data_IF_785769633130
#
_entry.id   IF_785769633130
#
_cell.length_a   1.000
_cell.length_b   1.000
_cell.length_c   1.000
_cell.angle_alpha   90.00
_cell.angle_beta   90.00
_cell.angle_gamma   90.00
#
_symmetry.space_group_name_H-M   'P 1'
#
loop_
_entity.id
_entity.type
_entity.pdbx_description
1 polymer ?
#
# COMPACT_ATOMS: atom_id res chain seq x y z
N UNK A 1 34.26 -4.32 13.51
CA UNK A 1 34.10 -4.57 12.52
C UNK A 1 33.80 -6.14 12.02
N UNK A 2 34.21 -7.52 13.03
CA UNK A 2 33.92 -8.74 12.91
C UNK A 2 32.43 -9.05 12.99
N UNK A 3 31.83 -8.68 13.90
CA UNK A 3 30.37 -8.83 14.19
C UNK A 3 29.64 -8.73 13.13
N UNK A 4 29.62 -7.85 12.13
CA UNK A 4 29.04 -7.34 10.95
C UNK A 4 29.20 -7.93 9.95
N UNK A 5 30.11 -8.68 9.43
CA UNK A 5 30.81 -9.71 8.52
C UNK A 5 30.37 -11.29 8.99
N UNK A 6 30.19 -11.49 10.06
CA UNK A 6 29.60 -12.95 10.80
C UNK A 6 28.06 -13.19 10.42
N UNK A 7 27.42 -11.77 10.99
CA UNK A 7 26.06 -11.64 10.80
C UNK A 7 25.34 -11.49 8.88
N UNK A 8 26.09 -11.13 8.30
CA UNK A 8 26.63 -11.13 6.31
C UNK A 8 26.52 -12.37 6.33
N UNK A 9 27.17 -13.38 7.17
CA UNK A 9 27.85 -14.61 6.41
C UNK A 9 26.43 -15.67 6.72
N UNK A 10 25.96 -15.67 7.40
CA UNK A 10 24.86 -15.96 8.21
C UNK A 10 23.54 -16.11 7.44
N UNK A 11 23.18 -14.68 7.60
CA UNK A 11 22.23 -14.38 6.36
C UNK A 11 22.35 -14.76 5.14
N UNK A 12 23.27 -14.87 4.59
CA UNK A 12 23.93 -15.39 3.22
C UNK A 12 23.30 -16.79 3.11
N UNK A 13 23.98 -17.50 4.12
CA UNK A 13 23.55 -18.64 4.33
C UNK A 13 22.44 -19.38 4.24
N UNK A 14 21.42 -18.86 5.30
CA UNK A 14 19.93 -18.81 5.72
C UNK A 14 19.09 -18.26 4.31
N UNK A 15 19.63 -17.36 3.67
CA UNK A 15 18.54 -17.08 2.05
C UNK A 15 19.00 -18.26 1.23
N UNK A 16 20.32 -18.81 1.28
CA UNK A 16 20.60 -19.70 0.52
C UNK A 16 19.38 -21.31 0.97
N UNK A 17 19.67 -21.71 1.96
CA UNK A 17 18.31 -22.69 2.41
C UNK A 17 17.27 -22.46 1.79
N UNK A 18 16.79 -20.94 1.92
CA UNK A 18 15.23 -20.54 1.88
C UNK A 18 15.26 -20.72 0.26
N UNK A 19 16.46 -21.11 -0.55
CA UNK A 19 16.32 -20.86 -1.84
C UNK A 19 16.34 -20.09 -3.09
N UNK A 20 17.38 -18.77 -2.40
CA UNK A 20 17.76 -17.86 -3.04
C UNK A 20 19.07 -18.08 -3.90
N UNK A 21 18.93 -18.26 -5.31
CA UNK A 21 20.37 -17.97 -5.89
C UNK A 21 21.18 -16.94 -5.89
N UNK A 22 22.35 -17.31 -6.14
CA UNK A 22 23.91 -16.06 -5.72
C UNK A 22 23.09 -15.34 -6.19
N UNK A 23 22.15 -14.39 -7.64
CA UNK A 23 22.02 -13.21 -7.87
C UNK A 23 20.67 -12.86 -7.16
N UNK A 24 20.13 -13.31 -6.68
CA UNK A 24 18.78 -12.94 -5.96
C UNK A 24 19.16 -11.82 -4.49
N UNK A 25 20.41 -13.25 -3.48
CA UNK A 25 21.29 -13.31 -1.89
C UNK A 25 22.06 -11.27 -2.46
N UNK A 26 22.48 -11.43 -4.02
CA UNK A 26 23.45 -10.20 -4.20
C UNK A 26 22.30 -8.93 -4.10
N UNK A 27 20.91 -9.36 -5.38
CA UNK A 27 20.01 -8.17 -5.02
C UNK A 27 19.41 -7.58 -3.68
N UNK A 28 19.49 -8.21 -2.45
CA UNK A 28 19.48 -8.30 -1.40
C UNK A 28 20.31 -7.47 -0.76
N UNK A 29 21.38 -7.76 -0.76
CA UNK A 29 22.57 -6.90 0.44
C UNK A 29 22.73 -6.17 -0.55
N UNK A 30 22.61 -5.47 -1.76
CA UNK A 30 22.96 -4.56 -2.69
C UNK A 30 21.79 -2.82 -2.32
N UNK A 31 20.83 -3.50 -1.67
CA UNK A 31 19.88 -2.84 -1.21
C UNK A 31 20.05 -2.11 0.81
N UNK A 32 20.98 -2.85 0.72
CA UNK A 32 20.85 -2.55 2.22
C UNK A 32 22.37 -2.73 3.03
N UNK A 33 23.05 -1.61 3.49
CA UNK A 33 24.39 -2.18 4.10
C UNK A 33 24.61 -2.60 5.43
N UNK A 34 23.53 -2.16 6.36
CA UNK A 34 23.61 -2.94 7.45
C UNK A 34 22.40 -4.49 7.65
N UNK A 35 22.81 -5.36 8.09
CA UNK A 35 21.79 -6.52 8.68
C UNK A 35 22.38 -7.18 9.77
N UNK A 36 21.46 -6.99 10.53
CA UNK A 36 21.51 -8.23 12.10
C UNK A 36 20.67 -9.64 11.51
N UNK A 37 21.34 -10.37 11.58
CA UNK A 37 20.71 -12.06 10.87
C UNK A 37 19.47 -12.57 12.19
N UNK A 38 19.13 -11.87 13.15
CA UNK A 38 18.45 -12.24 14.25
C UNK A 38 16.97 -11.83 13.52
N UNK A 39 17.31 -10.08 12.95
CA UNK A 39 16.07 -9.25 12.29
C UNK A 39 15.14 -10.41 11.42
N UNK A 40 16.21 -10.72 10.30
CA UNK A 40 15.54 -11.32 9.25
C UNK A 40 15.45 -12.96 9.20
N UNK A 41 15.95 -13.61 10.20
CA UNK A 41 14.89 -14.84 10.77
C UNK A 41 13.93 -14.53 11.59
N UNK A 42 13.80 -13.47 12.54
CA UNK A 42 12.36 -13.79 12.92
C UNK A 42 11.27 -12.81 11.91
N UNK A 43 11.58 -11.84 11.31
CA UNK A 43 11.14 -11.73 9.78
C UNK A 43 10.14 -12.46 9.42
N UNK A 44 11.23 -13.49 8.60
CA UNK A 44 10.90 -14.93 8.01
C UNK A 44 9.64 -15.47 8.82
N UNK A 45 10.08 -16.08 9.89
CA UNK A 45 9.23 -16.84 10.52
C UNK A 45 7.75 -15.77 11.20
N UNK A 46 7.93 -14.86 11.30
CA UNK A 46 6.29 -13.86 11.13
C UNK A 46 5.60 -14.10 10.59
N UNK A 47 6.49 -13.40 9.21
CA UNK A 47 5.56 -13.74 7.73
C UNK A 47 5.29 -15.35 7.48
N UNK A 48 5.51 -15.90 7.79
CA UNK A 48 4.94 -18.10 7.95
C UNK A 48 3.94 -17.39 8.76
N UNK A 49 3.65 -16.92 10.35
CA UNK A 49 2.87 -17.41 11.38
C UNK A 49 1.63 -16.69 10.51
N UNK A 50 1.35 -15.27 9.90
CA UNK A 50 0.51 -14.35 9.15
C UNK A 50 -0.11 -14.86 8.35
N UNK A 51 0.53 -16.54 7.91
CA UNK A 51 -0.26 -17.62 6.93
C UNK A 51 0.46 -17.41 5.94
N UNK A 52 1.62 -16.39 5.08
CA UNK A 52 2.26 -16.61 3.77
C UNK A 52 2.73 -17.73 3.81
N UNK A 53 2.73 -18.95 2.72
CA UNK A 53 3.00 -19.44 2.28
C UNK A 53 4.89 -19.13 2.39
N UNK A 54 5.41 -20.68 2.86
CA UNK A 54 6.80 -20.51 2.45
C UNK A 54 7.64 -20.84 1.22
N UNK A 55 7.23 -20.96 0.37
CA UNK A 55 7.15 -20.76 -1.05
C UNK A 55 7.45 -19.88 -1.73
N UNK A 56 6.07 -18.30 -1.25
CA UNK A 56 6.18 -17.31 -1.93
C UNK A 56 6.98 -16.34 -1.26
N UNK A 57 7.49 -16.67 -0.09
CA UNK A 57 8.38 -15.73 0.83
C UNK A 57 9.77 -15.27 -0.19
N UNK A 58 10.14 -16.23 -0.63
CA UNK A 58 11.60 -15.92 -1.50
C UNK A 58 11.20 -15.10 -3.11
N UNK A 59 9.93 -14.87 -3.04
CA UNK A 59 9.36 -14.10 -4.31
C UNK A 59 9.24 -12.44 -3.74
N UNK A 60 8.85 -12.87 -2.44
CA UNK A 60 7.80 -11.22 -2.05
C UNK A 60 9.35 -10.33 -1.62
N UNK A 61 10.27 -11.35 -0.72
CA UNK A 61 11.59 -11.00 -0.43
C UNK A 61 12.61 -10.05 -1.88
N UNK A 62 12.49 -11.18 -2.69
CA UNK A 62 13.19 -10.69 -3.90
C UNK A 62 12.79 -9.28 -4.24
N UNK A 63 11.70 -8.96 -4.37
CA UNK A 63 10.96 -8.07 -4.92
C UNK A 63 11.39 -6.56 -3.53
N UNK A 64 10.94 -7.17 -2.49
CA UNK A 64 11.22 -6.15 -1.38
C UNK A 64 12.15 -6.92 -0.03
N UNK A 65 13.61 -6.50 -0.51
CA UNK A 65 14.43 -7.44 0.40
C UNK A 65 14.02 -6.76 2.14
N UNK A 66 14.10 -6.04 2.25
CA UNK A 66 13.75 -4.84 3.09
C UNK A 66 12.76 -5.37 3.91
N UNK A 67 11.83 -5.97 3.89
CA UNK A 67 10.94 -6.47 4.93
C UNK A 67 11.59 -7.71 5.71
N UNK A 68 12.73 -8.03 5.43
CA UNK A 68 13.62 -8.94 6.51
C UNK A 68 14.67 -7.99 7.58
N UNK A 69 14.02 -6.71 7.05
CA UNK A 69 15.65 -6.03 8.02
C UNK A 69 14.64 -4.96 8.99
N UNK A 70 13.27 -5.20 8.65
CA UNK A 70 12.76 -4.49 9.78
C UNK A 70 12.75 -4.98 11.38
N UNK A 71 13.58 -3.78 12.30
CA UNK A 71 13.43 -4.14 13.32
C UNK A 71 11.89 -4.40 13.68
N UNK A 72 11.73 -5.55 14.13
CA UNK A 72 10.47 -6.33 15.36
C UNK A 72 10.53 -5.85 16.41
N UNK A 73 11.04 -5.02 16.85
CA UNK A 73 10.76 -4.62 18.32
C UNK A 73 9.17 -4.38 18.67
N UNK A 74 8.69 -4.75 19.13
CA UNK A 74 7.31 -4.91 18.91
C UNK A 74 6.62 -3.64 19.46
N UNK A 75 7.29 -2.24 19.14
CA UNK A 75 6.66 -0.80 19.01
C UNK A 75 6.96 -0.31 17.36
N UNK A 76 7.42 -1.23 16.86
CA UNK A 76 7.79 -0.91 15.30
C UNK A 76 6.52 -1.80 14.53
N UNK A 77 6.03 -2.69 15.20
CA UNK A 77 4.69 -3.21 14.98
C UNK A 77 3.57 -2.71 14.59
N UNK A 78 3.69 -1.43 15.69
CA UNK A 78 2.74 -0.92 16.10
C UNK A 78 2.62 0.34 15.38
N UNK A 79 4.06 0.56 15.01
CA UNK A 79 4.48 1.89 13.83
C UNK A 79 4.56 1.61 12.35
N UNK A 80 4.47 -0.13 11.86
CA UNK A 80 5.04 -0.72 10.96
C UNK A 80 3.50 -1.02 9.92
N UNK A 81 2.38 -0.11 10.08
CA UNK A 81 1.71 0.38 9.18
C UNK A 81 0.41 0.44 9.49
N UNK A 82 -0.17 2.05 9.26
CA UNK A 82 -1.44 2.10 9.61
C UNK A 82 -2.18 0.94 8.78
N UNK A 83 -2.13 0.86 7.57
CA UNK A 83 -2.48 -0.87 7.05
C UNK A 83 -2.97 -1.91 7.98
N UNK A 84 -1.29 -2.47 8.34
CA UNK A 84 -1.28 -3.54 9.62
C UNK A 84 -2.78 -3.53 10.99
N UNK A 85 -2.52 -2.15 11.19
CA UNK A 85 -3.32 -1.73 12.66
C UNK A 85 -4.65 -1.59 11.82
N UNK A 86 -4.93 -0.84 10.96
CA UNK A 86 -6.06 -0.74 10.55
C UNK A 86 -6.99 -2.32 9.79
N UNK A 87 -6.51 -3.33 9.27
CA UNK A 87 -6.66 -4.43 9.01
C UNK A 87 -7.22 -5.05 10.54
N UNK A 88 -6.24 -4.77 11.72
CA UNK A 88 -6.63 -5.86 12.71
C UNK A 88 -8.15 -5.05 13.34
N UNK A 89 -8.27 -3.50 13.54
CA UNK A 89 -9.29 -2.96 14.05
C UNK A 89 -10.56 -3.25 13.13
N UNK A 90 -10.28 -3.25 11.82
CA UNK A 90 -11.24 -3.37 10.99
C UNK A 90 -11.55 -5.17 11.05
N UNK A 91 -10.99 -5.97 11.84
CA UNK A 91 -11.45 -7.50 12.24
C UNK A 91 -11.32 -8.80 11.18
N UNK A 92 -9.96 -7.75 10.22
CA UNK A 92 -9.49 -8.69 8.92
C UNK A 92 -8.61 -10.18 9.99
N UNK A 93 -9.02 -10.55 9.12
CA UNK A 93 -7.82 -12.16 9.50
C UNK A 93 -6.78 -11.95 9.42
N UNK A 94 -5.59 -12.70 10.18
CA UNK A 94 -3.90 -12.77 9.99
C UNK A 94 -4.02 -13.30 8.26
N UNK A 95 -4.44 -13.73 7.98
CA UNK A 95 -4.14 -14.63 6.49
C UNK A 95 -4.73 -13.33 5.82
N UNK A 96 -5.59 -12.76 5.86
CA UNK A 96 -5.77 -11.25 4.57
C UNK A 96 -4.92 -10.36 4.75
N UNK A 97 -4.35 -10.05 6.01
CA UNK A 97 -2.98 -9.00 5.86
C UNK A 97 -1.76 -10.01 5.44
N UNK A 98 -1.83 -10.84 5.64
CA UNK A 98 -0.93 -11.37 4.95
C UNK A 98 -0.86 -11.01 3.28
N UNK A 99 -2.05 -11.49 2.96
CA UNK A 99 -2.12 -11.12 1.43
C UNK A 99 -1.94 -9.89 1.19
N UNK A 100 -2.22 -8.61 1.75
CA UNK A 100 -1.45 -7.36 1.70
C UNK A 100 -0.99 -7.24 1.63
N UNK A 101 0.08 -7.60 2.50
CA UNK A 101 1.90 -7.82 2.81
C UNK A 101 2.74 -8.00 1.75
N UNK A 102 1.96 -9.41 1.17
CA UNK A 102 2.80 -10.11 0.13
C UNK A 102 2.39 -9.39 -1.34
N UNK A 103 1.71 -8.55 -1.51
CA UNK A 103 1.14 -8.36 -2.61
C UNK A 103 1.62 -6.93 -2.93
N UNK A 104 1.89 -5.77 -1.75
CA UNK A 104 2.63 -4.36 -2.40
C UNK A 104 3.73 -4.32 -0.89
N UNK A 105 4.92 -5.34 -0.72
CA UNK A 105 5.86 -5.12 0.43
C UNK A 105 6.77 -3.80 0.21
N UNK A 106 6.42 -3.29 -1.00
CA UNK A 106 7.39 -1.94 -0.79
C UNK A 106 6.60 -0.75 -0.27
N UNK A 107 5.53 -0.88 -0.68
CA UNK A 107 4.61 0.30 -0.04
C UNK A 107 4.44 0.38 0.98
N UNK A 108 4.44 -0.67 1.86
CA UNK A 108 4.23 -0.58 3.49
C UNK A 108 5.85 -0.52 3.67
N UNK A 109 6.61 -0.96 3.30
CA UNK A 109 8.32 -0.45 3.60
C UNK A 109 8.18 0.72 3.54
N UNK A 110 8.07 1.46 2.32
CA UNK A 110 8.49 3.16 2.33
C UNK A 110 7.51 4.07 3.25
N UNK A 111 6.79 3.80 3.72
CA UNK A 111 5.24 4.19 4.17
C UNK A 111 6.52 4.49 5.77
N UNK A 112 6.89 3.32 6.02
CA UNK A 112 7.55 3.61 7.43
C UNK A 112 8.97 4.96 7.92
N UNK A 113 9.55 4.46 6.76
CA UNK A 113 11.05 5.67 6.57
C UNK A 113 10.93 7.34 6.11
N UNK A 114 10.31 7.48 5.70
CA UNK A 114 9.42 8.52 5.11
C UNK A 114 10.07 9.55 6.88
N UNK A 115 11.24 10.05 6.92
CA UNK A 115 11.07 10.97 7.97
C UNK A 115 10.17 11.88 8.33
N UNK A 116 9.46 12.09 7.41
CA UNK A 116 8.35 12.91 7.93
C UNK A 116 7.36 12.54 8.66
N UNK A 117 7.24 10.96 8.92
CA UNK A 117 5.95 10.01 9.15
C UNK A 117 6.51 9.86 11.00
N UNK A 118 6.17 10.99 11.57
CA UNK A 118 6.08 10.60 12.84
C UNK A 118 5.40 9.75 13.32
N UNK A 119 4.72 8.97 13.84
CA UNK A 119 3.78 7.85 14.08
C UNK A 119 2.86 8.68 14.43
N UNK A 120 1.99 9.69 15.02
CA UNK A 120 1.38 10.69 15.55
C UNK A 120 1.06 11.42 14.21
N UNK A 121 1.72 11.62 13.06
CA UNK A 121 1.27 12.35 11.93
C UNK A 121 0.64 11.29 10.98
N UNK A 122 1.34 10.02 11.42
CA UNK A 122 0.82 8.67 10.62
C UNK A 122 -0.62 8.29 10.59
N UNK A 123 -1.11 8.02 12.01
CA UNK A 123 -2.55 7.94 12.72
C UNK A 123 -3.52 9.14 12.14
N UNK A 124 -3.01 10.22 12.29
CA UNK A 124 -4.02 11.39 11.91
C UNK A 124 -4.41 11.28 10.07
N UNK A 125 -3.37 11.32 9.50
CA UNK A 125 -3.65 10.66 7.86
C UNK A 125 -4.51 9.44 7.44
N UNK A 126 -4.03 8.85 8.46
CA UNK A 126 -5.03 7.55 7.98
C UNK A 126 -6.46 7.36 8.99
N UNK A 127 -6.80 8.46 9.70
CA UNK A 127 -8.30 8.85 10.50
C UNK A 127 -8.44 9.61 9.10
N UNK A 128 -8.09 10.81 8.55
CA UNK A 128 -8.62 11.34 7.88
C UNK A 128 -8.40 10.76 6.34
N UNK A 129 -7.99 9.54 6.42
CA UNK A 129 -8.63 8.29 4.79
C UNK A 129 -9.82 7.90 5.38
N UNK A 130 -9.71 7.30 6.70
CA UNK A 130 -11.19 6.50 7.11
C UNK A 130 -12.40 7.52 6.87
N UNK A 131 -11.93 8.66 8.07
CA UNK A 131 -13.42 9.48 7.93
C UNK A 131 -13.75 9.85 6.48
N UNK A 132 -12.80 10.40 5.48
CA UNK A 132 -12.85 10.47 4.53
C UNK A 132 -13.83 9.51 3.55
N UNK A 133 -13.34 8.12 3.64
CA UNK A 133 -13.61 6.81 3.44
C UNK A 133 -15.68 6.72 3.73
N UNK A 134 -15.88 6.90 4.75
CA UNK A 134 -16.98 6.41 5.78
C UNK A 134 -17.78 7.69 4.76
N UNK A 135 -17.13 8.78 5.03
CA UNK A 135 -17.99 10.43 4.15
C UNK A 135 -18.76 10.13 3.14
N UNK A 136 -17.60 9.03 2.24
CA UNK A 136 -18.37 8.76 0.88
C UNK A 136 -19.23 7.85 1.04
N UNK A 137 -19.75 7.11 2.25
CA UNK A 137 -20.55 5.95 2.06
C UNK A 137 -20.07 4.88 2.25
N UNK A 138 -18.68 4.68 2.26
CA UNK A 138 -17.91 3.02 2.56
C UNK A 138 -18.06 2.63 3.90
N UNK A 139 -18.46 2.92 5.09
CA UNK A 139 -18.93 2.34 6.48
C UNK A 139 -19.44 1.15 6.18
N UNK A 140 -20.53 0.79 5.44
CA UNK A 140 -20.80 -0.55 5.45
C UNK A 140 -20.47 -2.23 5.08
N UNK A 141 -20.58 -2.51 5.82
CA UNK A 141 -20.13 -4.13 5.84
C UNK A 141 -18.45 -4.28 5.40
N UNK A 142 -17.70 -3.40 6.10
CA UNK A 142 -16.30 -3.71 6.46
C UNK A 142 -15.57 -3.57 4.99
N UNK A 143 -16.45 -2.76 3.68
CA UNK A 143 -16.19 -2.53 3.14
C UNK A 143 -14.76 -2.05 2.62
N UNK A 144 -14.34 -0.79 3.23
CA UNK A 144 -12.41 -0.20 3.93
C UNK A 144 -12.26 -1.50 3.97
N UNK A 145 -12.77 -2.45 4.82
CA UNK A 145 -10.72 -3.33 5.61
C UNK A 145 -11.40 -4.56 4.11
N UNK A 146 -12.19 -4.79 3.04
CA UNK A 146 -11.56 -5.45 2.05
C UNK A 146 -11.11 -4.68 1.16
N UNK A 147 -11.15 -3.15 0.62
CA UNK A 147 -10.53 -2.50 0.01
C UNK A 147 -9.26 -2.53 0.57
N UNK A 148 -8.93 -2.79 1.69
CA UNK A 148 -7.44 -2.20 2.16
C UNK A 148 -6.61 -3.09 1.92
N UNK A 149 -7.49 -4.43 2.08
CA UNK A 149 -6.38 -5.82 1.59
C UNK A 149 -6.32 -6.26 0.63
N UNK A 150 -6.79 -5.51 -0.79
CA UNK A 150 -6.91 -5.63 -1.94
C UNK A 150 -5.99 -4.36 -2.60
N UNK A 151 -5.99 -3.72 -1.90
CA UNK A 151 -5.35 -2.01 -2.32
C UNK A 151 -4.60 -1.27 -1.23
N UNK A 152 -3.73 -2.13 0.00
CA UNK A 152 -3.49 -1.55 1.05
C UNK A 152 -2.36 0.10 -0.03
N UNK A 153 -2.01 0.16 -0.87
CA UNK A 153 -1.41 1.41 -1.45
C UNK A 153 -2.50 2.83 -1.13
N UNK A 154 -3.54 2.51 -0.93
CA UNK A 154 -4.30 3.73 -0.49
C UNK A 154 -4.49 4.38 0.68
N UNK A 155 -3.53 3.70 1.23
CA UNK A 155 -3.18 4.39 3.11
C UNK A 155 -1.41 4.42 3.39
N UNK A 156 -1.17 3.70 2.43
CA UNK A 156 0.72 3.53 2.40
C UNK A 156 0.99 4.76 1.86
N UNK A 157 0.16 5.76 0.85
CA UNK A 157 0.94 7.07 0.27
C UNK A 157 -0.37 7.79 0.99
N UNK A 158 0.20 9.25 1.53
CA UNK A 158 -0.48 10.21 1.78
C UNK A 158 -1.31 10.87 1.14
N UNK A 159 -2.93 10.69 1.76
CA UNK A 159 -4.20 11.39 1.34
C UNK A 159 -3.88 12.88 0.92
N UNK A 160 -2.88 13.51 1.25
CA UNK A 160 -2.56 14.72 0.22
C UNK A 160 -1.92 14.97 -0.88
N UNK A 161 -1.03 13.88 -0.76
CA UNK A 161 -0.42 13.32 -2.10
C UNK A 161 -0.92 12.88 -3.16
N UNK A 162 -2.55 12.45 -3.08
CA UNK A 162 -3.06 11.51 -3.82
C UNK A 162 -4.28 11.39 -4.10
N UNK A 163 -5.20 11.29 -3.03
CA UNK A 163 -6.76 11.30 -3.02
C UNK A 163 -7.06 13.06 -2.94
N UNK A 164 -6.38 13.98 -2.30
CA UNK A 164 -6.60 15.23 -2.24
C UNK A 164 -6.50 16.52 -3.92
N UNK A 165 -5.14 15.70 -4.60
CA UNK A 165 -5.48 15.87 -5.87
C UNK A 165 -6.48 15.90 -6.86
N UNK A 166 -7.21 13.92 -6.77
CA UNK A 166 -8.22 13.84 -7.80
C UNK A 166 -9.06 14.39 -7.27
N UNK A 167 -9.71 14.83 -5.92
CA UNK A 167 -10.67 15.21 -5.44
C UNK A 167 -11.02 16.54 -5.81
N UNK A 168 -9.59 17.36 -6.11
CA UNK A 168 -9.68 18.42 -5.97
C UNK A 168 -9.32 18.34 -7.59
N UNK A 169 -9.42 17.72 -8.46
CA UNK A 169 -9.36 17.82 -10.10
C UNK A 169 -10.64 17.73 -10.15
N UNK A 170 -11.60 16.17 -10.19
CA UNK A 170 -12.80 16.26 -9.70
C UNK A 170 -13.44 17.45 -9.32
N UNK A 171 -13.45 17.85 -8.51
CA UNK A 171 -14.25 19.25 -8.24
C UNK A 171 -13.82 20.29 -9.35
N UNK A 172 -12.99 21.07 -9.37
CA UNK A 172 -12.25 21.43 -10.60
C UNK A 172 -13.17 21.30 -12.07
N UNK A 173 -13.66 20.33 -12.21
CA UNK A 173 -14.74 20.33 -13.41
C UNK A 173 -16.28 20.23 -12.79
N UNK A 174 -16.80 20.81 -12.18
CA UNK A 174 -17.57 20.96 -11.92
C UNK A 174 -18.74 19.89 -11.00
N UNK A 175 -17.78 18.92 -10.57
CA UNK A 175 -18.77 17.95 -9.94
C UNK A 175 -19.19 18.60 -8.49
N UNK A 176 -20.81 17.73 -7.97
CA UNK A 176 -20.97 18.55 -7.18
C UNK A 176 -20.58 17.41 -5.88
N UNK A 177 -20.69 18.22 -4.57
CA UNK A 177 -20.01 17.59 -3.49
C UNK A 177 -20.39 15.96 -3.18
N UNK A 178 -21.78 15.57 -3.39
CA UNK A 178 -22.14 14.44 -3.71
C UNK A 178 -21.82 13.68 -4.45
N UNK A 179 -22.13 14.28 -5.71
CA UNK A 179 -21.30 13.37 -6.76
C UNK A 179 -19.69 13.18 -7.60
N UNK A 180 -18.79 13.70 -6.61
CA UNK A 180 -17.90 13.59 -6.23
C UNK A 180 -17.42 12.37 -5.15
N UNK A 181 -18.59 12.73 -4.30
CA UNK A 181 -18.42 11.28 -2.78
C UNK A 181 -18.34 9.71 -4.01
N UNK A 182 -19.62 9.88 -4.44
CA UNK A 182 -20.22 8.80 -4.91
C UNK A 182 -19.12 8.55 -6.08
N UNK A 183 -18.44 9.90 -7.35
CA UNK A 183 -17.19 9.01 -8.13
C UNK A 183 -16.18 8.57 -7.16
N UNK A 184 -15.71 9.14 -6.43
CA UNK A 184 -14.54 8.85 -5.54
C UNK A 184 -14.80 7.09 -4.88
N UNK A 185 -16.17 6.81 -4.21
CA UNK A 185 -16.68 5.89 -3.66
C UNK A 185 -16.09 4.67 -4.66
N UNK A 186 -16.90 4.31 -5.91
CA UNK A 186 -16.50 3.82 -7.27
C UNK A 186 -15.33 3.62 -7.51
N UNK A 187 -14.55 4.76 -7.79
CA UNK A 187 -12.97 4.94 -8.16
C UNK A 187 -12.33 3.84 -6.77
N UNK A 188 -12.56 3.87 -5.52
CA UNK A 188 -11.88 3.35 -4.17
C UNK A 188 -12.30 1.97 -4.49
N UNK A 189 -13.66 1.40 -4.83
CA UNK A 189 -14.13 0.22 -4.82
C UNK A 189 -13.79 -0.69 -6.07
N UNK A 190 -13.67 -0.09 -7.32
CA UNK A 190 -13.49 -0.69 -8.32
C UNK A 190 -12.61 -0.49 -9.55
N UNK A 191 -11.73 0.72 -8.92
CA UNK A 191 -10.67 0.72 -9.86
C UNK A 191 -9.43 1.99 -9.14
N UNK A 192 -8.84 1.19 -7.91
CA UNK A 192 -8.13 2.18 -7.11
C UNK A 192 -6.88 2.56 -7.83
N UNK A 193 -6.35 1.83 -9.20
CA UNK A 193 -5.00 2.47 -9.64
C UNK A 193 -5.32 3.77 -10.06
N UNK A 194 -6.51 3.95 -10.49
CA UNK A 194 -6.37 5.37 -11.07
C UNK A 194 -6.18 6.61 -9.54
N UNK A 195 -6.00 6.31 -8.48
CA UNK A 195 -5.60 7.26 -7.48
C UNK A 195 -4.25 7.14 -7.73
N UNK A 196 -3.19 6.62 -8.02
CA UNK A 196 -2.19 6.43 -8.13
C UNK A 196 -1.51 7.08 -9.32
N UNK A 197 -2.31 7.11 -10.04
CA UNK A 197 -1.30 7.63 -11.75
C UNK A 197 -1.38 9.56 -11.96
N UNK A 198 -1.18 9.64 -12.68
CA UNK A 198 -1.05 12.04 -13.10
C UNK A 198 -2.15 11.64 -13.72
N UNK A 199 -3.11 12.70 -12.99
CA UNK A 199 -3.95 12.92 -13.13
C UNK A 199 -3.95 13.91 -14.90
N UNK A 200 -2.86 14.59 -14.94
CA UNK A 200 -2.48 15.77 -16.59
C UNK A 200 -2.15 14.39 -17.34
N UNK A 201 -2.08 13.58 -17.37
CA UNK A 201 -1.55 12.09 -18.08
C UNK A 201 -2.76 10.97 -18.35
N UNK A 202 -3.27 10.98 -17.53
CA UNK A 202 -4.86 10.02 -17.18
C UNK A 202 -6.02 10.14 -16.82
N UNK A 203 -6.25 11.26 -16.15
CA UNK A 203 -7.84 11.76 -15.82
C UNK A 203 -8.25 13.02 -16.89
N UNK A 204 -7.73 13.81 -17.17
CA UNK A 204 -7.60 15.30 -18.08
C UNK A 204 -7.73 14.70 -19.38
N UNK A 205 -6.87 13.90 -19.80
CA UNK A 205 -6.88 13.60 -21.40
C UNK A 205 -8.44 12.91 -21.88
N UNK A 206 -8.73 11.77 -20.72
CA UNK A 206 -10.20 11.25 -21.26
C UNK A 206 -11.33 12.24 -21.00
N UNK A 207 -11.38 13.17 -19.58
CA UNK A 207 -12.28 14.15 -19.63
C UNK A 207 -12.54 15.12 -20.49
N UNK A 208 -11.51 15.68 -21.36
CA UNK A 208 -11.09 15.91 -22.42
C UNK A 208 -11.45 15.53 -23.71
N UNK A 209 -11.60 14.33 -23.81
CA UNK A 209 -12.22 13.31 -24.72
C UNK A 209 -13.50 13.28 -24.44
N UNK A 210 -14.11 12.76 -23.33
CA UNK A 210 -15.61 12.61 -23.08
C UNK A 210 -16.55 14.15 -23.66
N UNK A 211 -16.61 14.94 -23.22
CA UNK A 211 -16.90 16.56 -23.18
C UNK A 211 -16.25 17.17 -24.35
N UNK A 212 -15.04 17.31 -25.06
CA UNK A 212 -14.49 18.00 -26.22
C UNK A 212 -14.67 17.23 -27.57
N UNK A 213 -14.67 15.60 -27.21
CA UNK A 213 -14.81 15.01 -28.63
C UNK A 213 -16.34 14.11 -29.00
N UNK A 214 -16.45 13.71 -27.37
CA UNK A 214 -17.82 13.02 -27.72
C UNK A 214 -19.24 13.51 -27.32
N UNK A 215 -18.78 15.05 -27.10
CA UNK A 215 -20.04 16.38 -26.74
C UNK A 215 -20.61 15.96 -26.16
N UNK A 216 -20.22 15.04 -24.39
CA UNK A 216 -21.12 14.15 -23.59
C UNK A 216 -20.97 15.14 -22.53
N UNK A 217 -21.98 14.89 -21.40
CA UNK A 217 -22.05 16.19 -20.34
C UNK A 217 -20.80 15.36 -19.51
N UNK A 218 -20.45 16.32 -18.28
CA UNK A 218 -19.26 15.62 -17.00
C UNK A 218 -20.24 15.29 -16.56
N UNK A 219 -21.41 15.07 -15.74
CA UNK A 219 -22.24 14.40 -14.67
C UNK A 219 -22.47 12.79 -15.06
N UNK A 220 -21.76 12.94 -16.71
CA UNK A 220 -22.35 11.28 -16.99
C UNK A 220 -21.18 10.35 -16.46
N UNK A 221 -20.03 11.05 -15.70
CA UNK A 221 -19.04 10.05 -15.23
C UNK A 221 -19.46 9.50 -13.82
N UNK A 222 -20.36 10.12 -13.49
CA UNK A 222 -21.53 10.05 -12.13
C UNK A 222 -21.77 8.47 -12.61
N UNK A 223 -22.86 8.65 -13.23
CA UNK A 223 -23.51 7.24 -13.94
C UNK A 223 -22.16 6.33 -14.60
N UNK A 224 -21.28 6.62 -14.98
CA UNK A 224 -19.88 5.85 -15.99
C UNK A 224 -18.81 5.79 -15.44
N UNK A 225 -18.84 5.40 -14.02
CA UNK A 225 -17.08 5.83 -13.41
C UNK A 225 -16.76 5.26 -13.81
N UNK A 226 -16.39 3.83 -14.54
CA UNK A 226 -15.46 2.86 -15.13
C UNK A 226 -15.28 3.55 -16.54
N UNK A 227 -15.44 4.77 -16.96
CA UNK A 227 -14.54 5.25 -17.69
C UNK A 227 -13.33 5.56 -17.48
N UNK A 228 -13.08 5.67 -16.25
CA UNK A 228 -11.77 6.05 -15.68
C UNK A 228 -10.81 4.32 -15.71
N UNK A 229 -11.42 3.63 -16.22
CA UNK A 229 -10.75 2.20 -16.21
C UNK A 229 -9.78 1.86 -17.15
N UNK A 230 -10.30 2.80 -18.39
CA UNK A 230 -10.12 2.88 -19.49
C UNK A 230 -8.99 3.73 -20.31
#
# INVERSE_FOLDING_TARGET
MESSNTDKAHTVEFLKEKGFTKNRTQNVFRRFESIEESHVRDNWNYLKSMGIQEKKLPHIVSKCPRILTLSLDNKLLSKLMPTVHCLETLGSKPRDVAAAIAKFPSTLVHSVEDKLWSSVTALRQFSEILDFLEDCGLDQDGIIGRILVKHPFIIGYSFERRLSPTTGFLKSIGLSELDLKKTIAVLVTEYPPVLIRSIKNCMEPRIRFLVGVMGRDISEIVEYPQYFRH
#
